data_IF_497088722852
#
_entry.id   IF_497088722852
#
_cell.length_a   1.000
_cell.length_b   1.000
_cell.length_c   1.000
_cell.angle_alpha   90.00
_cell.angle_beta   90.00
_cell.angle_gamma   90.00
#
_symmetry.space_group_name_H-M   'P 1'
#
loop_
_entity.id
_entity.type
_entity.pdbx_description
1 polymer ?
#
# COMPACT_ATOMS: atom_id res chain seq x y z
N UNK A 1 33.46 -64.54 65.92
CA UNK A 1 34.20 -63.40 66.29
C UNK A 1 33.35 -61.85 65.73
N UNK A 2 33.36 -61.40 66.81
CA UNK A 2 32.23 -59.79 67.13
C UNK A 2 32.14 -58.63 65.63
N UNK A 3 31.65 -58.54 65.94
CA UNK A 3 30.77 -57.44 66.16
C UNK A 3 29.01 -56.32 65.81
N UNK A 4 28.32 -55.97 66.71
CA UNK A 4 27.55 -55.49 66.41
C UNK A 4 27.89 -53.87 65.87
N UNK A 5 27.00 -53.17 64.72
CA UNK A 5 26.72 -51.69 64.92
C UNK A 5 25.73 -51.09 64.50
N UNK A 6 25.04 -50.75 65.47
CA UNK A 6 23.50 -50.56 65.43
C UNK A 6 23.91 -48.70 64.44
N UNK A 7 23.28 -48.69 63.74
CA UNK A 7 22.53 -47.56 63.44
C UNK A 7 21.55 -47.37 63.50
N UNK A 8 20.17 -46.61 64.32
CA UNK A 8 19.02 -46.10 63.99
C UNK A 8 19.14 -44.37 63.63
N UNK A 9 18.23 -44.51 62.34
CA UNK A 9 18.20 -43.12 61.96
C UNK A 9 16.35 -42.77 61.68
N UNK A 10 15.83 -43.41 62.28
CA UNK A 10 14.76 -42.34 62.53
C UNK A 10 14.27 -41.22 61.11
N UNK A 11 13.42 -41.55 59.70
CA UNK A 11 12.50 -40.68 59.26
C UNK A 11 11.69 -41.59 58.60
N UNK A 12 10.30 -41.06 59.50
CA UNK A 12 9.24 -41.30 59.45
C UNK A 12 8.61 -40.60 57.88
N UNK A 13 7.91 -40.93 57.14
CA UNK A 13 6.79 -40.25 56.44
C UNK A 13 5.81 -41.03 55.41
N UNK A 14 4.59 -41.01 56.18
CA UNK A 14 3.57 -41.88 55.66
C UNK A 14 3.03 -42.21 54.08
N UNK A 15 3.41 -43.27 53.57
CA UNK A 15 2.55 -43.79 52.27
C UNK A 15 0.90 -43.16 52.24
N UNK A 16 0.68 -42.01 51.71
CA UNK A 16 -0.20 -41.77 51.67
C UNK A 16 -0.72 -41.75 49.93
N UNK A 17 -1.96 -42.83 50.25
CA UNK A 17 -2.45 -43.25 49.35
C UNK A 17 -2.88 -42.55 47.53
N UNK A 18 -2.88 -42.75 46.82
CA UNK A 18 -2.80 -42.20 45.64
C UNK A 18 -4.80 -42.11 44.68
N UNK A 19 -5.22 -43.25 46.04
CA UNK A 19 -6.93 -43.39 45.93
C UNK A 19 -7.55 -41.65 46.38
N UNK A 20 -7.10 -40.92 47.04
CA UNK A 20 -8.20 -39.74 47.09
C UNK A 20 -8.14 -38.82 46.33
N UNK A 21 -7.30 -38.86 45.52
CA UNK A 21 -7.47 -37.73 44.23
C UNK A 21 -8.45 -37.95 42.80
N UNK A 22 -9.14 -39.39 42.82
CA UNK A 22 -10.28 -39.32 42.01
C UNK A 22 -11.23 -39.52 42.53
N UNK A 23 -11.80 -38.94 43.90
CA UNK A 23 -13.09 -38.61 44.53
C UNK A 23 -13.27 -37.11 44.13
N UNK A 24 -12.72 -36.49 43.80
CA UNK A 24 -13.14 -35.37 43.39
C UNK A 24 -13.28 -34.35 42.33
N UNK A 25 -14.33 -35.20 41.93
CA UNK A 25 -15.22 -34.73 40.26
C UNK A 25 -15.85 -34.17 41.05
N UNK A 26 -15.51 -32.22 41.52
CA UNK A 26 -16.14 -31.30 41.07
C UNK A 26 -17.29 -31.37 39.73
N UNK A 27 -17.98 -30.73 40.36
CA UNK A 27 -19.34 -30.45 39.75
C UNK A 27 -18.84 -29.55 38.65
N UNK A 28 -18.46 -29.72 37.36
CA UNK A 28 -18.53 -28.97 36.25
C UNK A 28 -19.59 -28.26 36.32
N UNK A 29 -19.45 -26.71 37.02
CA UNK A 29 -20.14 -25.51 36.71
C UNK A 29 -20.48 -25.83 35.53
N UNK A 30 -21.22 -25.26 34.88
CA UNK A 30 -21.99 -24.65 33.52
C UNK A 30 -20.99 -23.67 33.51
N UNK A 31 -20.16 -23.15 32.58
CA UNK A 31 -19.80 -21.94 32.56
C UNK A 31 -21.11 -21.09 32.69
N UNK A 32 -21.40 -19.67 33.03
CA UNK A 32 -22.56 -18.99 33.04
C UNK A 32 -22.78 -18.33 31.42
N UNK A 33 -23.27 -19.16 30.64
CA UNK A 33 -23.30 -18.68 29.19
C UNK A 33 -23.80 -17.45 29.12
N UNK A 34 -22.66 -17.24 28.11
CA UNK A 34 -22.77 -15.68 28.24
C UNK A 34 -23.70 -15.47 26.91
N UNK A 35 -24.43 -14.29 26.89
CA UNK A 35 -25.52 -13.47 26.00
C UNK A 35 -25.11 -13.69 24.32
N UNK A 36 -23.49 -13.46 24.00
CA UNK A 36 -22.93 -14.15 23.18
C UNK A 36 -23.23 -15.09 22.73
N UNK A 37 -22.91 -16.57 23.20
CA UNK A 37 -22.85 -18.03 22.90
C UNK A 37 -24.24 -18.33 22.68
N UNK A 38 -25.63 -17.78 23.36
CA UNK A 38 -27.07 -17.72 23.40
C UNK A 38 -27.26 -17.41 21.85
N UNK A 39 -26.50 -15.92 21.40
CA UNK A 39 -26.54 -15.55 20.10
C UNK A 39 -25.97 -16.41 18.75
N UNK A 40 -25.06 -16.96 19.16
CA UNK A 40 -24.28 -18.15 18.54
C UNK A 40 -24.78 -19.44 18.03
N UNK A 41 -25.25 -19.73 19.46
CA UNK A 41 -26.22 -21.06 19.95
C UNK A 41 -27.50 -21.22 18.87
N UNK A 42 -28.16 -20.05 19.04
CA UNK A 42 -28.91 -19.79 18.32
C UNK A 42 -29.10 -19.50 16.66
N UNK A 43 -27.90 -19.03 16.22
CA UNK A 43 -27.51 -18.40 14.91
C UNK A 43 -26.55 -19.53 14.44
N UNK A 44 -27.02 -20.90 14.98
CA UNK A 44 -26.50 -22.12 13.93
C UNK A 44 -27.61 -23.00 13.58
N UNK A 45 -29.07 -22.32 15.04
CA UNK A 45 -29.89 -23.50 14.96
C UNK A 45 -30.81 -22.39 13.77
N UNK A 46 -31.00 -21.15 13.86
CA UNK A 46 -31.38 -20.37 13.20
C UNK A 46 -29.98 -20.62 11.51
N UNK A 47 -30.21 -21.38 10.42
CA UNK A 47 -28.81 -21.27 9.30
C UNK A 47 -29.49 -19.62 8.80
N UNK A 48 -28.45 -19.02 9.40
CA UNK A 48 -28.44 -17.56 9.29
C UNK A 48 -28.15 -17.07 7.47
N UNK A 49 -26.82 -18.22 7.22
CA UNK A 49 -27.01 -17.37 5.79
C UNK A 49 -27.32 -18.70 4.59
N UNK A 50 -28.64 -18.88 4.43
CA UNK A 50 -29.13 -20.26 3.24
C UNK A 50 -28.80 -19.67 2.28
N UNK A 51 -28.00 -20.62 1.11
CA UNK A 51 -27.54 -20.42 0.21
C UNK A 51 -28.30 -20.08 -0.55
N UNK A 52 -28.68 -18.53 -1.28
CA UNK A 52 -30.00 -18.12 -1.73
C UNK A 52 -29.42 -18.27 -3.96
N UNK A 53 -28.39 -19.01 -3.93
CA UNK A 53 -28.22 -19.62 -5.32
C UNK A 53 -28.78 -21.02 -5.44
N UNK A 54 -29.29 -21.52 -4.49
CA UNK A 54 -30.29 -22.97 -4.38
C UNK A 54 -31.77 -23.14 -4.12
N UNK A 55 -32.11 -24.17 -4.42
CA UNK A 55 -33.60 -24.13 -3.92
C UNK A 55 -34.46 -23.02 -4.25
N UNK A 56 -34.55 -22.13 -4.92
CA UNK A 56 -34.86 -20.83 -5.35
C UNK A 56 -36.34 -21.59 -5.37
N UNK A 57 -37.20 -20.46 -4.72
CA UNK A 57 -38.61 -20.77 -4.87
C UNK A 57 -39.18 -21.18 -3.27
N UNK A 58 -38.36 -22.03 -2.46
CA UNK A 58 -38.37 -22.82 -1.24
C UNK A 58 -38.87 -21.48 -0.08
N UNK A 59 -38.85 -22.02 0.75
CA UNK A 59 -39.55 -20.97 2.27
C UNK A 59 -38.00 -20.58 2.94
N UNK A 60 -37.27 -21.77 2.82
CA UNK A 60 -35.93 -21.23 3.12
C UNK A 60 -35.15 -19.89 2.70
N UNK A 61 -35.65 -20.53 1.07
CA UNK A 61 -35.03 -19.33 0.33
C UNK A 61 -35.38 -17.59 0.85
N UNK A 62 -36.99 -18.21 0.73
CA UNK A 62 -37.49 -16.31 1.17
C UNK A 62 -36.82 -15.33 2.49
N UNK A 63 -36.95 -17.10 3.65
CA UNK A 63 -36.41 -16.38 4.91
C UNK A 63 -34.75 -16.20 4.03
N UNK A 64 -33.88 -16.18 3.71
CA UNK A 64 -32.93 -16.11 3.80
C UNK A 64 -32.57 -14.20 2.53
N UNK A 65 -33.25 -14.57 1.99
CA UNK A 65 -33.46 -13.27 1.26
C UNK A 65 -34.10 -11.94 2.35
N UNK A 66 -35.48 -12.35 3.37
CA UNK A 66 -35.70 -11.35 3.85
C UNK A 66 -34.49 -10.96 4.95
N UNK A 67 -33.93 -12.30 5.65
CA UNK A 67 -32.55 -11.60 6.20
C UNK A 67 -32.10 -10.84 5.75
N UNK A 68 -31.30 -10.83 4.31
CA UNK A 68 -30.04 -10.39 3.34
C UNK A 68 -30.85 -8.63 3.15
N UNK A 69 -32.30 -8.94 2.89
CA UNK A 69 -32.88 -7.33 2.70
C UNK A 69 -32.72 -6.57 3.74
N UNK A 70 -33.34 -7.38 5.02
CA UNK A 70 -33.20 -6.45 6.39
C UNK A 70 -32.26 -6.10 6.99
N UNK A 71 -30.91 -7.04 6.84
CA UNK A 71 -29.66 -6.62 6.66
C UNK A 71 -29.31 -5.33 5.98
N UNK A 72 -29.46 -5.25 4.46
CA UNK A 72 -29.56 -4.10 3.56
C UNK A 72 -30.22 -2.85 3.73
N UNK A 73 -31.11 -3.21 4.50
CA UNK A 73 -32.09 -1.53 4.71
C UNK A 73 -31.43 -1.19 6.48
N UNK A 74 -31.35 -2.28 6.97
CA UNK A 74 -30.60 -1.46 8.81
C UNK A 74 -29.36 -0.69 8.43
N UNK A 75 -28.09 -1.57 7.24
CA UNK A 75 -26.96 -0.69 7.21
C UNK A 75 -27.70 0.60 6.67
N UNK A 76 -28.44 0.80 5.34
CA UNK A 76 -29.21 2.25 4.96
C UNK A 76 -29.50 2.92 5.58
N UNK A 77 -30.47 2.31 6.75
CA UNK A 77 -30.88 3.34 8.16
C UNK A 77 -30.22 3.83 8.89
N UNK A 78 -28.85 3.12 8.87
CA UNK A 78 -27.83 3.28 10.34
C UNK A 78 -26.59 4.01 9.22
N UNK A 79 -26.88 4.65 8.28
CA UNK A 79 -25.98 5.48 7.53
C UNK A 79 -25.70 6.60 7.94
N UNK A 80 -24.96 7.45 8.65
CA UNK A 80 -24.66 8.75 8.89
C UNK A 80 -25.10 9.31 7.40
N UNK A 81 -25.54 10.35 7.47
CA UNK A 81 -25.80 11.71 6.14
C UNK A 81 -25.05 12.25 5.97
N UNK A 82 -24.42 12.24 5.13
CA UNK A 82 -22.94 12.93 4.27
C UNK A 82 -23.59 14.50 4.30
N UNK A 83 -23.74 15.46 5.29
CA UNK A 83 -24.04 17.05 4.61
C UNK A 83 -22.73 17.16 5.15
N UNK A 84 -22.97 17.95 3.49
CA UNK A 84 -21.35 18.58 3.00
C UNK A 84 -21.13 19.70 4.47
N UNK A 85 -20.21 19.77 4.83
CA UNK A 85 -19.76 20.62 5.95
C UNK A 85 -19.59 22.18 5.10
N UNK A 86 -20.23 23.03 5.30
CA UNK A 86 -20.34 24.62 5.28
C UNK A 86 -18.74 24.83 5.46
N UNK A 87 -17.91 24.68 4.27
CA UNK A 87 -17.04 25.02 3.83
C UNK A 87 -16.87 26.74 3.43
N UNK A 88 -16.71 27.55 4.46
CA UNK A 88 -16.13 29.07 4.02
C UNK A 88 -14.99 28.85 2.83
N UNK A 89 -15.35 29.98 1.20
CA UNK A 89 -14.71 29.74 0.32
C UNK A 89 -13.45 30.52 0.72
N UNK A 90 -11.98 29.54 1.03
CA UNK A 90 -10.81 29.82 1.34
C UNK A 90 -10.81 30.78 0.26
N UNK A 91 -9.93 31.90 0.99
CA UNK A 91 -9.70 33.89 -0.07
C UNK A 91 -8.75 32.81 -1.08
N UNK A 92 -8.92 33.33 -2.54
CA UNK A 92 -8.06 33.05 -3.77
C UNK A 92 -6.71 33.53 -3.26
N UNK A 93 -5.98 32.60 -3.45
CA UNK A 93 -4.43 32.74 -2.88
C UNK A 93 -3.61 33.58 -3.80
N UNK A 94 -3.37 34.50 -3.19
CA UNK A 94 -2.48 35.26 -4.09
C UNK A 94 -1.18 34.97 -4.85
N UNK A 95 -1.16 35.22 -6.11
CA UNK A 95 -0.53 34.64 -7.30
C UNK A 95 1.52 34.40 -6.86
N UNK A 96 2.12 35.04 -5.86
CA UNK A 96 3.30 35.03 -5.15
C UNK A 96 2.83 33.61 -4.15
N UNK A 97 2.23 33.20 -3.72
CA UNK A 97 1.79 32.19 -2.88
C UNK A 97 1.67 31.31 -3.78
N UNK A 98 0.51 31.12 -4.33
CA UNK A 98 0.86 30.01 -5.07
C UNK A 98 1.55 29.63 -6.19
N UNK A 99 2.85 30.95 -6.54
CA UNK A 99 3.99 30.31 -7.20
C UNK A 99 5.11 29.35 -5.99
N UNK A 100 5.04 29.72 -5.02
CA UNK A 100 5.30 28.84 -3.76
C UNK A 100 5.24 28.16 -3.81
N UNK A 101 3.65 27.26 -3.66
CA UNK A 101 3.35 25.77 -3.42
C UNK A 101 3.41 24.99 -4.86
N UNK A 102 3.17 25.67 -5.86
CA UNK A 102 3.93 25.45 -7.29
C UNK A 102 5.05 25.09 -6.97
N UNK A 103 6.37 25.58 -6.48
CA UNK A 103 7.41 25.01 -6.85
C UNK A 103 7.64 23.91 -5.80
N UNK A 104 6.81 23.39 -4.67
CA UNK A 104 7.07 22.35 -3.67
C UNK A 104 6.02 20.94 -4.71
N UNK A 105 4.93 21.39 -5.94
CA UNK A 105 4.62 20.58 -6.08
C UNK A 105 5.39 19.61 -7.25
N UNK A 106 4.80 18.24 -7.78
CA UNK A 106 5.28 17.21 -8.33
C UNK A 106 5.12 17.61 -9.54
N UNK A 107 3.78 17.64 -9.58
CA UNK A 107 2.82 18.12 -11.12
C UNK A 107 3.93 18.77 -12.23
N UNK A 108 3.99 19.86 -12.17
CA UNK A 108 5.38 20.63 -13.03
C UNK A 108 6.47 19.67 -13.40
N UNK A 109 7.09 18.41 -12.62
CA UNK A 109 8.01 17.71 -13.21
C UNK A 109 6.95 17.10 -14.61
N UNK A 110 5.98 16.60 -14.67
CA UNK A 110 5.38 16.26 -16.24
C UNK A 110 5.43 17.41 -16.86
N UNK A 111 5.32 18.96 -16.11
CA UNK A 111 5.30 19.55 -17.63
C UNK A 111 6.65 20.20 -18.26
N UNK A 112 7.57 19.78 -17.48
CA UNK A 112 9.07 20.03 -18.12
C UNK A 112 10.12 20.85 -17.15
N UNK A 113 9.28 20.19 -16.15
CA UNK A 113 9.85 20.83 -14.58
C UNK A 113 10.04 22.32 -14.80
N UNK A 114 9.00 23.08 -15.10
CA UNK A 114 8.79 24.65 -15.69
C UNK A 114 8.54 25.48 -13.69
N UNK A 115 8.76 25.08 -12.59
CA UNK A 115 8.84 25.35 -11.25
C UNK A 115 10.07 24.98 -10.49
N UNK A 116 10.20 26.37 -9.91
CA UNK A 116 11.45 26.18 -9.20
C UNK A 116 11.85 27.64 -9.42
N UNK A 117 12.35 28.22 -7.44
CA UNK A 117 13.03 29.80 -7.93
C UNK A 117 14.24 29.24 -7.95
N UNK A 118 15.17 29.76 -9.01
CA UNK A 118 16.76 29.81 -8.77
C UNK A 118 16.60 30.64 -7.47
N UNK A 119 17.37 29.44 -6.89
CA UNK A 119 17.82 29.62 -5.49
C UNK A 119 19.01 30.01 -5.49
N UNK A 120 19.41 31.82 -5.28
CA UNK A 120 20.80 32.16 -5.14
C UNK A 120 21.72 31.55 -3.91
N UNK A 121 23.31 31.84 -4.37
CA UNK A 121 23.71 31.69 -2.89
C UNK A 121 23.73 32.16 -1.71
N UNK A 122 23.63 30.98 -0.56
CA UNK A 122 22.85 31.77 0.56
C UNK A 122 24.35 31.10 1.56
N UNK A 123 24.08 31.66 3.04
CA UNK A 123 25.46 31.39 3.12
C UNK A 123 25.61 29.82 3.96
N UNK A 124 24.73 29.04 3.62
CA UNK A 124 25.27 27.91 3.40
C UNK A 124 25.83 27.23 2.66
N UNK A 125 26.15 27.86 1.34
CA UNK A 125 26.97 27.23 -0.34
C UNK A 125 28.36 27.39 0.62
N UNK A 126 29.34 26.56 0.13
CA UNK A 126 30.69 26.18 -0.01
C UNK A 126 30.77 26.53 -1.36
N UNK A 127 31.76 27.47 -1.38
CA UNK A 127 32.51 27.76 -2.89
C UNK A 127 33.25 26.60 -3.43
N UNK A 128 32.80 26.19 -4.67
CA UNK A 128 33.86 25.08 -5.11
C UNK A 128 35.29 25.33 -5.63
N UNK A 129 36.00 24.50 -4.68
CA UNK A 129 37.25 24.46 -5.26
C UNK A 129 37.93 24.75 -6.72
N UNK A 130 36.93 23.75 -8.02
CA UNK A 130 37.15 24.06 -8.78
C UNK A 130 35.72 23.60 -9.66
N UNK A 131 36.02 23.97 -11.17
CA UNK A 131 34.44 24.13 -11.68
C UNK A 131 34.31 22.77 -11.99
N UNK A 132 33.10 21.95 -11.56
CA UNK A 132 32.91 20.47 -12.01
C UNK A 132 33.16 19.92 -13.67
N UNK A 133 33.74 19.32 -14.52
CA UNK A 133 33.49 18.79 -15.17
C UNK A 133 32.39 18.67 -15.36
N UNK A 134 31.72 18.91 -16.67
CA UNK A 134 30.27 18.92 -17.36
C UNK A 134 30.43 17.31 -17.76
N UNK A 135 29.74 16.20 -17.37
CA UNK A 135 29.53 15.08 -17.95
C UNK A 135 28.90 15.13 -19.22
N UNK A 136 30.04 15.04 -20.32
CA UNK A 136 30.08 14.87 -21.71
C UNK A 136 29.64 13.39 -22.10
N UNK A 137 28.12 13.43 -22.72
CA UNK A 137 28.24 12.05 -23.31
C UNK A 137 28.46 11.62 -24.80
N UNK A 138 29.26 10.80 -25.27
CA UNK A 138 29.47 11.19 -26.36
C UNK A 138 28.96 9.52 -26.84
N UNK A 139 27.72 9.57 -27.94
CA UNK A 139 26.78 8.80 -28.38
C UNK A 139 27.54 9.01 -30.14
N UNK A 140 27.60 7.95 -30.16
CA UNK A 140 27.62 7.34 -32.12
C UNK A 140 25.97 6.94 -32.19
N UNK A 141 25.87 7.29 -33.67
CA UNK A 141 24.38 6.72 -34.43
C UNK A 141 24.78 6.93 -35.96
N UNK A 142 24.68 5.59 -36.18
CA UNK A 142 25.08 5.13 -37.46
C UNK A 142 23.58 5.05 -37.93
N UNK A 143 23.38 5.30 -39.49
CA UNK A 143 22.63 6.00 -40.32
C UNK A 143 22.29 4.54 -41.36
N UNK A 144 21.45 4.51 -41.30
CA UNK A 144 21.13 3.10 -42.39
C UNK A 144 20.42 3.36 -43.76
N UNK A 145 20.10 2.84 -44.50
CA UNK A 145 19.96 3.57 -46.45
C UNK A 145 18.49 3.98 -46.23
N UNK A 146 17.64 3.85 -45.18
CA UNK A 146 16.36 4.08 -45.31
C UNK A 146 16.06 4.65 -43.62
N UNK A 147 16.71 5.00 -42.88
CA UNK A 147 16.87 5.63 -41.57
C UNK A 147 16.98 7.31 -41.98
N UNK A 148 16.48 8.04 -41.46
CA UNK A 148 16.24 9.36 -41.23
C UNK A 148 17.40 10.24 -39.97
N UNK A 149 18.35 11.08 -40.35
CA UNK A 149 18.75 11.38 -38.97
C UNK A 149 18.37 11.46 -37.81
N UNK A 150 17.50 12.35 -37.48
CA UNK A 150 16.23 12.29 -36.34
C UNK A 150 15.55 10.98 -35.58
N UNK A 151 15.55 10.45 -36.82
CA UNK A 151 15.11 8.71 -36.01
C UNK A 151 16.48 7.73 -35.65
N UNK A 152 17.57 8.07 -36.35
CA UNK A 152 19.15 7.82 -35.55
C UNK A 152 19.58 8.34 -34.91
N UNK A 153 19.18 9.33 -34.27
CA UNK A 153 19.42 10.51 -33.11
C UNK A 153 18.28 10.00 -32.05
N UNK A 154 17.13 9.77 -32.04
CA UNK A 154 15.80 9.06 -31.10
C UNK A 154 16.62 7.86 -30.70
N UNK A 155 16.85 6.62 -31.69
CA UNK A 155 17.76 5.61 -31.35
C UNK A 155 18.66 5.11 -30.23
N UNK A 156 19.29 6.40 -30.92
CA UNK A 156 20.71 6.54 -29.99
C UNK A 156 20.25 7.24 -28.44
N UNK A 157 18.87 7.70 -27.77
CA UNK A 157 18.40 7.80 -26.75
C UNK A 157 18.75 9.40 -26.95
N UNK A 158 18.77 10.21 -28.06
CA UNK A 158 18.82 11.76 -27.83
C UNK A 158 17.15 12.23 -27.71
N UNK A 159 17.09 13.07 -26.91
CA UNK A 159 15.79 13.88 -26.90
C UNK A 159 15.10 14.72 -27.86
N UNK A 160 13.44 13.93 -28.09
CA UNK A 160 12.69 14.92 -28.69
C UNK A 160 12.92 16.09 -29.26
N UNK A 161 13.10 17.18 -28.01
CA UNK A 161 13.54 18.56 -28.65
C UNK A 161 14.86 18.59 -29.11
N UNK A 162 16.08 17.61 -28.62
CA UNK A 162 17.39 18.50 -28.91
C UNK A 162 17.29 18.14 -30.69
N UNK A 163 16.64 16.56 -30.63
CA UNK A 163 16.44 16.14 -32.23
C UNK A 163 15.69 16.84 -33.14
N UNK A 164 14.83 18.26 -32.88
CA UNK A 164 14.12 18.86 -33.57
C UNK A 164 15.00 20.03 -33.81
N UNK A 165 15.86 20.35 -32.46
CA UNK A 165 16.87 21.71 -32.90
C UNK A 165 17.90 20.93 -33.74
N UNK A 166 18.47 19.55 -33.70
CA UNK A 166 19.48 19.55 -34.77
C UNK A 166 19.30 19.49 -36.13
N UNK A 167 17.41 18.31 -36.16
CA UNK A 167 17.42 18.53 -37.70
C UNK A 167 17.36 19.95 -38.27
N UNK A 168 16.56 20.97 -37.64
CA UNK A 168 16.24 22.26 -37.80
C UNK A 168 17.83 23.16 -38.13
N UNK A 169 18.76 23.04 -37.66
CA UNK A 169 20.39 23.60 -38.00
C UNK A 169 20.45 23.02 -39.03
N UNK A 170 20.12 21.64 -39.05
CA UNK A 170 20.79 21.21 -40.22
C UNK A 170 20.55 20.69 -41.56
N UNK A 171 19.45 20.76 -41.10
CA UNK A 171 18.18 21.00 -42.60
C UNK A 171 17.82 21.18 -43.79
N UNK A 172 18.78 22.48 -44.14
CA UNK A 172 19.12 23.05 -45.49
C UNK A 172 20.17 22.57 -45.81
N UNK A 173 21.38 21.68 -44.59
CA UNK A 173 22.08 21.18 -45.61
C UNK A 173 22.10 19.58 -46.24
N UNK A 174 21.40 19.11 -45.25
CA UNK A 174 20.75 17.34 -45.62
C UNK A 174 19.60 17.06 -46.51
N UNK A 175 19.01 17.89 -47.32
CA UNK A 175 18.45 18.30 -48.11
C UNK A 175 18.61 17.38 -49.69
N UNK A 176 19.41 16.47 -49.63
CA UNK A 176 20.23 15.22 -50.42
C UNK A 176 20.21 14.14 -49.99
N UNK A 177 19.81 14.22 -48.38
CA UNK A 177 19.72 13.21 -47.88
C UNK A 177 21.29 12.43 -47.46
N UNK A 178 21.29 11.48 -46.21
CA UNK A 178 22.28 11.63 -45.72
C UNK A 178 22.77 10.02 -46.22
N UNK A 179 24.08 9.74 -46.24
CA UNK A 179 24.93 8.55 -47.27
C UNK A 179 24.68 7.08 -46.05
N UNK A 180 24.08 6.50 -46.44
CA UNK A 180 24.40 5.00 -45.19
C UNK A 180 25.77 4.93 -44.77
N UNK A 181 25.40 4.16 -43.48
CA UNK A 181 27.34 4.00 -42.93
C UNK A 181 27.61 5.19 -42.55
N UNK A 182 27.43 6.35 -42.00
CA UNK A 182 27.91 6.96 -41.27
C UNK A 182 27.57 7.30 -39.91
#
# INVERSE_FOLDING_TARGET
MFQESQFDSQQGGASVSLWLAESLKAPRVAPKQGWRERIRDWAEDVELVPDLGQRIGSLTWFRGLATCFSLCATALYLSPGFQPVPGAPEPLMPDARYDEVRSQMITPLALGADSGRHMGATDAVQPLAETPERPQIELNAQIGSSDSLGRALSRAGVSAGDVAQVTAMVGGDISGGVKPGT
#
